data_IF_311467860373
#
_entry.id   IF_311467860373
#
_cell.length_a   1.000
_cell.length_b   1.000
_cell.length_c   1.000
_cell.angle_alpha   90.00
_cell.angle_beta   90.00
_cell.angle_gamma   90.00
#
_symmetry.space_group_name_H-M   'P 1'
#
loop_
_entity.id
_entity.type
_entity.pdbx_description
1 polymer ?
#
# COMPACT_ATOMS: atom_id res chain seq x y z
N UNK A 1 -22.40 -20.35 -26.55
CA UNK A 1 -21.85 -19.00 -27.18
C UNK A 1 -22.60 -18.73 -25.53
N UNK A 2 -21.18 -17.87 -24.96
CA UNK A 2 -21.45 -17.31 -23.53
C UNK A 2 -20.97 -16.30 -23.66
N UNK A 3 -21.82 -15.05 -23.58
CA UNK A 3 -22.32 -13.92 -22.89
C UNK A 3 -21.68 -13.80 -22.11
N UNK A 4 -20.03 -13.02 -22.08
CA UNK A 4 -19.51 -12.57 -21.12
C UNK A 4 -20.44 -11.08 -20.70
N UNK A 5 -21.27 -11.31 -20.26
CA UNK A 5 -22.04 -9.93 -19.34
C UNK A 5 -21.28 -9.52 -18.46
N UNK A 6 -20.35 -8.03 -18.59
CA UNK A 6 -19.82 -7.51 -17.88
C UNK A 6 -20.75 -6.86 -17.08
N UNK A 7 -20.55 -6.65 -15.84
CA UNK A 7 -21.70 -5.92 -14.51
C UNK A 7 -22.16 -4.50 -15.28
N UNK A 8 -23.00 -3.95 -15.05
CA UNK A 8 -23.15 -2.41 -15.22
C UNK A 8 -22.42 -1.46 -14.59
N UNK A 9 -21.77 -0.66 -15.56
CA UNK A 9 -21.15 1.03 -14.81
C UNK A 9 -21.59 1.02 -13.81
N UNK A 10 -21.34 1.43 -12.78
CA UNK A 10 -21.57 2.11 -11.70
C UNK A 10 -22.36 3.97 -12.46
N UNK A 11 -23.58 3.54 -11.42
CA UNK A 11 -24.42 4.69 -11.77
C UNK A 11 -23.94 6.31 -11.22
N UNK A 12 -22.73 6.19 -11.04
CA UNK A 12 -21.83 8.05 -10.57
C UNK A 12 -21.30 7.90 -11.91
N UNK A 13 -20.22 9.53 -12.07
CA UNK A 13 -19.41 9.58 -13.01
C UNK A 13 -18.09 9.72 -12.03
N UNK A 14 -17.33 8.55 -13.00
CA UNK A 14 -16.52 8.20 -11.88
C UNK A 14 -15.44 9.35 -12.44
N UNK A 15 -14.11 9.47 -11.26
CA UNK A 15 -13.44 10.59 -10.83
C UNK A 15 -12.71 10.65 -11.86
N UNK A 16 -12.13 12.25 -12.66
CA UNK A 16 -11.29 12.16 -13.94
C UNK A 16 -9.87 11.64 -13.74
N UNK A 17 -10.18 10.73 -14.24
CA UNK A 17 -8.60 9.72 -14.51
C UNK A 17 -6.82 11.19 -14.90
N UNK A 18 -6.78 11.78 -13.84
CA UNK A 18 -5.66 12.82 -13.61
C UNK A 18 -4.95 12.21 -12.45
N UNK A 19 -3.84 12.58 -12.66
CA UNK A 19 -2.77 12.76 -11.58
C UNK A 19 -3.20 13.71 -10.59
N UNK A 20 -3.48 13.54 -8.99
CA UNK A 20 -4.13 13.72 -8.06
C UNK A 20 -3.38 15.64 -7.57
N UNK A 21 -3.96 16.63 -7.68
CA UNK A 21 -3.55 17.80 -6.60
C UNK A 21 -3.94 18.09 -5.56
N UNK A 22 -3.01 18.08 -4.49
CA UNK A 22 -4.21 18.40 -3.12
C UNK A 22 -3.72 20.17 -2.75
N UNK A 23 -5.35 20.62 -1.93
CA UNK A 23 -5.06 21.84 -1.63
C UNK A 23 -4.40 21.35 -0.18
N UNK A 24 -5.06 20.39 0.52
CA UNK A 24 -4.96 20.02 2.34
C UNK A 24 -5.11 18.47 2.13
N UNK A 25 -4.98 17.93 3.14
CA UNK A 25 -5.10 16.34 3.80
C UNK A 25 -6.71 15.96 3.47
N UNK A 26 -8.05 17.07 4.00
CA UNK A 26 -8.85 16.93 3.47
C UNK A 26 -8.98 16.43 1.95
N UNK A 27 -8.83 17.15 0.88
CA UNK A 27 -8.91 16.97 -0.05
C UNK A 27 -8.15 15.29 -0.79
N UNK A 28 -7.34 15.48 -0.20
CA UNK A 28 -6.61 14.15 -0.13
C UNK A 28 -7.54 13.01 -0.26
N UNK A 29 -7.79 12.79 1.55
CA UNK A 29 -8.34 11.98 1.57
C UNK A 29 -10.17 11.57 1.13
N UNK A 30 -10.76 13.17 0.53
CA UNK A 30 -11.89 13.17 -0.09
C UNK A 30 -11.58 12.57 -1.76
N UNK A 31 -10.93 12.71 -1.96
CA UNK A 31 -10.02 12.06 -3.53
C UNK A 31 -9.87 10.57 -3.09
N UNK A 32 -9.43 10.11 -1.82
CA UNK A 32 -8.91 8.68 -1.60
C UNK A 32 -10.27 7.47 -1.88
N UNK A 33 -11.13 8.13 -0.82
CA UNK A 33 -12.17 7.74 -0.68
C UNK A 33 -12.99 7.53 -2.20
N UNK A 34 -12.99 8.65 -2.97
CA UNK A 34 -14.07 8.39 -4.17
C UNK A 34 -12.98 7.51 -5.31
N UNK A 35 -11.95 7.19 -5.02
CA UNK A 35 -10.86 6.35 -5.88
C UNK A 35 -11.76 4.86 -5.42
N UNK A 36 -11.60 4.86 -4.25
CA UNK A 36 -11.85 3.34 -3.58
C UNK A 36 -13.60 3.40 -3.90
N UNK A 37 -14.00 4.17 -3.75
CA UNK A 37 -16.17 3.86 -4.20
C UNK A 37 -15.73 3.33 -5.92
N UNK A 38 -14.91 4.16 -6.18
CA UNK A 38 -15.29 4.28 -8.19
C UNK A 38 -14.47 2.73 -8.32
N UNK A 39 -13.75 2.01 -7.42
CA UNK A 39 -12.74 0.69 -7.78
C UNK A 39 -13.54 -0.53 -7.64
N UNK A 40 -14.14 -0.03 -6.07
CA UNK A 40 -15.12 -1.22 -5.29
C UNK A 40 -16.55 -1.51 -6.22
N UNK A 41 -17.46 -0.04 -6.97
CA UNK A 41 -18.16 -0.45 -7.42
C UNK A 41 -18.13 -1.68 -8.88
N UNK A 42 -16.91 -1.58 -9.09
CA UNK A 42 -16.82 -2.82 -10.57
C UNK A 42 -16.89 -4.07 -9.67
N UNK A 43 -16.87 -4.53 -8.34
CA UNK A 43 -16.93 -5.75 -7.55
C UNK A 43 -18.19 -5.68 -6.87
N UNK A 44 -19.08 -5.56 -6.70
CA UNK A 44 -20.51 -5.03 -6.62
C UNK A 44 -20.11 -5.28 -4.99
N UNK A 45 -19.58 -4.40 -3.90
CA UNK A 45 -19.18 -4.58 -2.80
C UNK A 45 -20.43 -3.44 -2.02
N UNK A 46 -21.24 -4.33 -1.20
CA UNK A 46 -22.18 -3.99 -0.86
C UNK A 46 -21.95 -2.49 0.22
N UNK A 47 -20.89 -2.77 1.27
CA UNK A 47 -20.03 -1.93 1.96
C UNK A 47 -18.21 -1.52 1.77
N UNK A 48 -17.90 -0.65 1.14
CA UNK A 48 -16.65 -0.26 0.29
C UNK A 48 -15.66 0.24 1.73
N UNK A 49 -16.10 0.54 2.75
CA UNK A 49 -15.53 0.50 3.79
C UNK A 49 -15.13 0.10 5.15
N UNK A 50 -14.45 0.01 5.82
CA UNK A 50 -14.01 -1.00 7.05
C UNK A 50 -13.15 -0.06 8.15
N UNK A 51 -14.11 0.70 8.37
CA UNK A 51 -12.97 1.99 9.48
C UNK A 51 -12.49 0.96 10.55
N UNK A 52 -11.07 1.50 10.70
CA UNK A 52 -10.81 0.62 11.99
C UNK A 52 -11.04 1.81 13.47
N UNK A 53 -11.36 1.05 14.48
CA UNK A 53 -10.92 2.48 15.53
C UNK A 53 -9.90 2.42 15.96
N UNK A 54 -10.27 4.17 16.71
CA UNK A 54 -9.14 4.25 17.35
C UNK A 54 -8.13 3.52 18.54
N UNK A 55 -8.87 2.76 19.32
CA UNK A 55 -8.71 1.71 20.40
C UNK A 55 -8.01 0.27 19.60
N UNK A 56 -8.05 0.33 18.82
CA UNK A 56 -7.61 -0.97 17.49
C UNK A 56 -6.15 -0.37 16.89
N UNK A 57 -6.29 0.62 16.59
CA UNK A 57 -5.01 1.58 16.45
C UNK A 57 -3.87 1.67 17.15
N UNK A 58 -4.43 2.14 18.88
CA UNK A 58 -3.62 2.79 19.86
C UNK A 58 -3.35 1.09 20.20
N UNK A 59 -4.19 0.06 20.09
CA UNK A 59 -3.62 -1.41 20.20
C UNK A 59 -2.30 -1.98 19.48
N UNK A 60 -2.31 -1.46 17.72
CA UNK A 60 -1.09 -1.44 17.07
C UNK A 60 0.21 -0.67 17.47
N UNK A 61 0.07 0.13 17.55
CA UNK A 61 1.22 1.20 17.82
C UNK A 61 1.96 0.74 19.64
N UNK A 62 0.83 0.52 20.22
CA UNK A 62 1.28 -0.51 21.56
C UNK A 62 1.94 -1.78 21.18
N UNK A 63 1.84 -2.41 20.21
CA UNK A 63 2.48 -3.65 20.11
C UNK A 63 3.46 -3.29 18.92
N UNK A 64 3.61 -2.46 18.31
CA UNK A 64 4.75 -1.89 17.25
C UNK A 64 6.01 -1.43 17.86
N UNK A 65 5.69 -0.87 19.31
CA UNK A 65 6.49 0.14 19.91
C UNK A 65 6.33 1.04 19.28
N UNK A 66 5.79 1.64 18.24
CA UNK A 66 6.44 3.24 17.34
C UNK A 66 4.61 3.70 17.22
N UNK A 67 4.31 4.86 16.81
CA UNK A 67 3.64 5.85 15.99
C UNK A 67 3.47 4.77 14.67
N UNK A 68 2.10 4.62 13.90
CA UNK A 68 2.22 4.60 12.76
C UNK A 68 2.27 6.11 11.93
N UNK A 69 2.60 6.11 10.90
CA UNK A 69 2.95 7.18 9.76
C UNK A 69 1.20 7.97 10.13
N UNK A 70 1.16 8.95 10.28
CA UNK A 70 -0.51 9.73 10.46
C UNK A 70 -1.39 9.18 9.28
N UNK A 71 -0.62 9.76 7.83
CA UNK A 71 -1.67 9.50 6.85
C UNK A 71 -1.96 7.94 6.90
N UNK A 72 -1.26 7.12 6.94
CA UNK A 72 -2.08 5.84 7.00
C UNK A 72 -3.00 5.47 8.32
N UNK A 73 -2.47 6.35 9.34
CA UNK A 73 -3.88 5.98 10.88
C UNK A 73 -4.77 6.94 10.07
N UNK A 74 -5.09 7.81 8.88
CA UNK A 74 -6.55 8.52 8.44
C UNK A 74 -7.12 7.63 7.81
N UNK A 75 -6.00 6.96 6.87
CA UNK A 75 -6.80 5.83 5.99
C UNK A 75 -7.60 4.95 6.61
N UNK A 76 -6.29 4.17 7.63
CA UNK A 76 -7.27 3.14 8.55
C UNK A 76 -8.52 3.68 9.19
N UNK A 77 -8.59 4.93 9.73
CA UNK A 77 -9.76 5.46 10.55
C UNK A 77 -10.82 5.52 9.69
N UNK A 78 -10.54 5.82 8.59
CA UNK A 78 -11.49 6.83 7.67
C UNK A 78 -12.35 5.78 6.42
N UNK A 79 -11.28 4.82 5.70
CA UNK A 79 -11.40 3.95 4.75
C UNK A 79 -11.38 2.71 5.22
N UNK A 80 -10.38 1.89 5.93
CA UNK A 80 -10.17 1.15 6.39
C UNK A 80 -10.24 -0.75 5.10
N UNK A 81 -10.56 0.06 4.09
CA UNK A 81 -10.48 -1.10 3.20
C UNK A 81 -8.98 -1.58 2.19
N UNK A 82 -8.73 -2.89 2.91
CA UNK A 82 -8.03 -3.85 2.80
C UNK A 82 -8.14 -4.66 0.76
N UNK A 83 -7.06 -5.48 0.40
CA UNK A 83 -7.36 -5.72 -1.01
C UNK A 83 -7.92 -4.74 -2.02
N UNK A 84 -7.17 -3.77 -2.14
CA UNK A 84 -7.23 -2.70 -2.94
C UNK A 84 -6.09 -3.16 -4.08
N UNK A 85 -6.12 -2.43 -5.48
CA UNK A 85 -4.97 -2.97 -6.30
C UNK A 85 -3.70 -3.86 -5.69
N UNK A 86 -3.31 -3.49 -4.26
CA UNK A 86 -2.48 -4.34 -3.34
C UNK A 86 -3.23 -4.53 -2.17
N UNK A 87 -2.65 -5.64 -1.12
CA UNK A 87 -2.92 -5.91 -0.19
C UNK A 87 -2.32 -5.03 0.28
N UNK A 88 -3.07 -4.28 1.58
CA UNK A 88 -2.97 -3.25 2.82
C UNK A 88 -2.85 -4.61 3.65
N UNK A 89 -2.04 -4.35 4.99
CA UNK A 89 -1.68 -5.63 5.76
C UNK A 89 -3.02 -5.11 6.77
N UNK A 90 -3.39 -6.02 7.37
CA UNK A 90 -4.11 -5.78 8.98
C UNK A 90 -4.05 -4.97 10.13
N UNK A 91 -4.46 -3.64 10.15
CA UNK A 91 -4.32 -3.29 11.85
C UNK A 91 -4.54 -4.19 12.87
N UNK A 92 -5.29 -5.32 13.43
CA UNK A 92 -5.69 -6.39 13.92
C UNK A 92 -4.90 -7.73 13.53
N UNK A 93 -4.35 -8.49 14.56
CA UNK A 93 -3.68 -9.53 14.44
C UNK A 93 -4.59 -10.54 13.50
N UNK A 94 -3.92 -11.04 12.44
CA UNK A 94 -4.53 -11.82 11.38
C UNK A 94 -3.85 -12.82 10.97
N UNK A 95 -4.42 -14.21 10.26
CA UNK A 95 -2.78 -15.38 9.91
C UNK A 95 -1.95 -14.29 8.89
N UNK A 96 -2.72 -13.61 8.23
CA UNK A 96 -1.84 -13.15 6.91
C UNK A 96 -1.87 -11.98 6.94
N UNK A 97 -0.65 -11.26 6.54
CA UNK A 97 -0.67 -9.43 6.00
C UNK A 97 -1.34 -8.97 7.15
N UNK A 98 -0.41 -8.73 8.43
CA UNK A 98 -1.06 -7.60 9.68
C UNK A 98 0.28 -7.05 9.36
N UNK A 99 0.20 -5.56 10.15
CA UNK A 99 0.89 -4.98 10.13
C UNK A 99 2.07 -5.28 11.46
N UNK A 100 3.29 -5.46 10.61
CA UNK A 100 4.26 -5.95 12.11
C UNK A 100 5.58 -5.72 11.22
N UNK A 101 6.38 -5.84 12.28
CA UNK A 101 8.29 -5.74 11.70
C UNK A 101 8.46 -6.73 10.45
N UNK A 102 9.30 -5.92 9.80
CA UNK A 102 9.63 -6.80 8.68
C UNK A 102 10.35 -8.15 9.40
N UNK A 103 11.20 -8.24 10.46
CA UNK A 103 11.78 -9.42 10.45
C UNK A 103 10.79 -10.86 10.72
N UNK A 104 9.43 -10.03 11.65
CA UNK A 104 7.99 -10.71 11.86
C UNK A 104 7.70 -11.54 10.74
N UNK A 105 7.16 -10.27 10.03
CA UNK A 105 6.42 -10.70 8.84
C UNK A 105 7.21 -11.42 7.87
N UNK A 106 8.77 -11.44 7.82
CA UNK A 106 9.41 -12.45 6.38
C UNK A 106 10.80 -12.75 7.65
N UNK A 107 10.33 -14.15 8.46
CA UNK A 107 11.33 -14.50 9.08
C UNK A 107 12.84 -15.10 8.26
N UNK A 108 12.76 -15.27 7.14
CA UNK A 108 13.42 -15.82 6.17
C UNK A 108 14.56 -14.90 5.57
N UNK A 109 14.23 -13.70 6.00
CA UNK A 109 15.18 -12.39 5.99
C UNK A 109 16.78 -12.56 6.94
N UNK A 110 16.79 -13.57 8.12
CA UNK A 110 17.46 -13.54 8.91
C UNK A 110 19.22 -14.87 7.97
N UNK A 111 18.35 -15.97 7.08
CA UNK A 111 18.83 -16.25 5.95
C UNK A 111 19.71 -16.14 5.38
N UNK A 112 18.77 -14.90 4.56
CA UNK A 112 19.41 -13.93 3.52
C UNK A 112 20.84 -13.23 3.99
N UNK A 113 20.46 -12.66 5.20
CA UNK A 113 21.62 -11.59 5.41
C UNK A 113 22.72 -12.38 6.38
N UNK A 114 22.87 -13.38 7.08
CA UNK A 114 23.56 -14.38 7.25
C UNK A 114 24.77 -14.65 6.52
N UNK A 115 24.21 -14.79 5.34
CA UNK A 115 25.26 -14.85 3.56
C UNK A 115 25.76 -13.67 3.00
N UNK A 116 25.53 -12.34 3.31
CA UNK A 116 25.35 -10.88 2.90
C UNK A 116 26.77 -10.70 3.67
N UNK A 117 28.25 -10.11 2.99
CA UNK A 117 29.01 -9.94 3.39
C UNK A 117 28.89 -8.41 4.29
N UNK A 118 29.53 -7.65 5.32
CA UNK A 118 29.14 -6.92 5.86
C UNK A 118 27.30 -6.26 6.11
N UNK A 119 26.63 -6.98 6.55
CA UNK A 119 24.89 -7.15 6.45
C UNK A 119 24.91 -6.66 7.54
N UNK A 120 25.36 -5.57 8.43
CA UNK A 120 25.26 -5.14 9.93
C UNK A 120 24.14 -3.31 9.27
N UNK A 121 24.64 -3.37 8.01
CA UNK A 121 24.27 -2.17 8.24
C UNK A 121 22.50 -1.84 7.75
N UNK A 122 22.33 -3.03 6.50
CA UNK A 122 21.00 -3.94 6.15
C UNK A 122 20.24 -4.26 7.51
N UNK A 123 20.93 -5.29 8.52
CA UNK A 123 20.29 -5.44 10.12
C UNK A 123 19.63 -4.31 10.25
N UNK A 124 20.07 -2.97 10.63
CA UNK A 124 20.13 -1.85 11.42
C UNK A 124 18.83 -1.07 10.16
N UNK A 125 18.91 -1.54 9.48
CA UNK A 125 17.19 -1.29 9.01
C UNK A 125 16.26 -1.71 8.71
N UNK A 126 16.68 -3.38 8.37
CA UNK A 126 14.99 -4.35 9.16
C UNK A 126 14.67 -3.92 9.93
N UNK A 127 14.99 -3.89 11.19
CA UNK A 127 15.03 -3.50 12.33
C UNK A 127 14.00 -1.97 12.91
N UNK A 128 14.03 -1.50 11.93
CA UNK A 128 13.51 -0.13 11.66
C UNK A 128 12.52 -0.35 10.33
N UNK A 129 12.21 -1.14 10.20
CA UNK A 129 10.79 -1.36 9.03
C UNK A 129 9.89 -2.23 9.66
N UNK A 130 8.60 -1.72 8.96
CA UNK A 130 7.55 -2.31 9.82
C UNK A 130 7.00 -2.26 8.69
N UNK A 131 6.19 -3.32 7.88
CA UNK A 131 5.37 -4.32 7.12
C UNK A 131 3.87 -3.22 7.27
N UNK A 132 3.74 -2.81 5.86
CA UNK A 132 2.18 -2.32 5.60
C UNK A 132 1.52 -2.59 4.82
N UNK A 133 1.98 -3.30 3.79
CA UNK A 133 1.40 -4.17 2.53
C UNK A 133 2.10 -4.91 2.04
N UNK A 134 1.79 -6.25 1.37
CA UNK A 134 1.87 -7.25 0.31
C UNK A 134 1.36 -6.97 -0.25
N UNK A 135 2.76 -7.28 -1.40
CA UNK A 135 2.48 -7.33 -2.96
C UNK A 135 1.68 -8.29 -3.79
N UNK A 136 0.48 -8.54 -3.81
CA UNK A 136 -0.22 -9.70 -4.07
C UNK A 136 0.37 -10.70 -3.87
N UNK A 137 0.91 -10.90 -2.82
CA UNK A 137 1.37 -12.23 -2.05
C UNK A 137 2.41 -12.95 -2.23
N UNK A 138 3.48 -12.34 -3.32
CA UNK A 138 4.33 -12.50 -3.95
C UNK A 138 5.55 -12.54 -2.87
N UNK A 139 5.71 -12.07 -2.03
CA UNK A 139 6.64 -12.00 -0.52
C UNK A 139 7.02 -10.78 -1.01
N UNK A 140 6.98 -9.99 -1.54
CA UNK A 140 7.04 -8.94 -1.71
C UNK A 140 6.77 -7.42 -0.68
N UNK A 141 7.43 -6.81 0.22
CA UNK A 141 6.66 -6.25 1.61
C UNK A 141 6.56 -4.30 1.25
N UNK A 142 5.52 -3.80 1.51
CA UNK A 142 6.00 -2.49 1.42
C UNK A 142 6.17 -2.27 3.13
N UNK A 143 6.90 -1.61 3.08
CA UNK A 143 7.45 -0.97 4.34
C UNK A 143 7.62 0.43 4.92
N UNK A 144 6.85 0.98 6.35
CA UNK A 144 7.23 2.36 6.50
C UNK A 144 8.72 2.10 7.79
N UNK A 145 9.69 3.07 7.58
CA UNK A 145 10.55 3.02 8.65
C UNK A 145 10.19 3.88 9.95
N UNK A 146 10.03 3.59 11.39
CA UNK A 146 9.13 3.55 12.21
C UNK A 146 10.19 4.62 12.79
N UNK A 147 10.86 5.88 12.74
CA UNK A 147 11.16 7.16 12.82
C UNK A 147 11.18 8.28 11.89
N UNK A 148 11.46 7.91 10.70
CA UNK A 148 11.36 9.00 9.63
C UNK A 148 10.10 8.48 8.61
N UNK A 149 9.24 7.70 9.02
CA UNK A 149 8.00 7.55 8.07
C UNK A 149 8.25 7.05 6.82
N UNK A 150 9.44 7.39 6.12
CA UNK A 150 9.94 7.01 5.03
C UNK A 150 9.58 5.27 4.03
N UNK A 151 9.07 5.31 3.18
CA UNK A 151 8.44 4.10 2.31
C UNK A 151 9.65 3.32 1.71
N UNK A 152 9.78 2.26 1.77
CA UNK A 152 10.67 1.01 1.74
C UNK A 152 9.98 0.04 0.99
N UNK A 153 10.10 -0.54 -0.06
CA UNK A 153 9.88 -1.85 -0.34
C UNK A 153 10.89 -2.87 -0.35
N UNK A 154 10.29 -3.67 0.23
CA UNK A 154 11.77 -5.01 0.43
C UNK A 154 11.11 -6.22 -0.78
N UNK A 155 12.09 -6.25 -1.42
CA UNK A 155 12.10 -7.63 -2.55
C UNK A 155 12.96 -8.99 -2.41
N UNK A 156 12.54 -9.91 -2.07
CA UNK A 156 13.49 -10.74 -1.38
C UNK A 156 14.09 -11.33 -2.32
N UNK A 157 13.73 -11.03 -3.79
CA UNK A 157 14.66 -11.77 -4.89
C UNK A 157 15.36 -10.73 -5.58
N UNK A 158 15.59 -9.37 -5.42
CA UNK A 158 16.41 -8.37 -5.37
C UNK A 158 17.75 -8.27 -5.00
N UNK A 159 18.76 -7.64 -5.40
CA UNK A 159 20.00 -7.08 -4.38
C UNK A 159 20.17 -5.90 -4.77
N UNK A 160 19.62 -4.60 -4.32
CA UNK A 160 19.08 -4.64 -2.63
C UNK A 160 17.86 -5.05 -2.48
N UNK A 161 17.67 -5.82 -1.67
CA UNK A 161 16.87 -6.34 -1.16
C UNK A 161 16.02 -5.16 -0.87
N UNK A 162 15.81 -4.30 -0.08
CA UNK A 162 15.72 -3.13 0.34
C UNK A 162 15.74 -1.53 -0.38
N UNK A 163 14.79 -1.18 -1.31
CA UNK A 163 14.67 0.03 -1.78
C UNK A 163 13.95 1.30 -1.16
N UNK A 164 14.73 2.65 -0.89
CA UNK A 164 13.70 3.56 -0.58
C UNK A 164 12.85 3.81 -1.72
N UNK A 165 11.50 4.10 -2.09
CA UNK A 165 10.54 4.37 -2.75
C UNK A 165 10.09 5.52 -2.74
N UNK A 166 9.57 6.07 -1.66
CA UNK A 166 8.82 7.18 -0.90
C UNK A 166 9.15 7.84 0.03
N UNK A 167 9.30 9.40 0.04
CA UNK A 167 8.92 10.27 1.37
C UNK A 167 8.64 10.09 2.74
N UNK A 168 7.45 9.25 2.11
CA UNK A 168 5.84 9.50 3.02
C UNK A 168 5.36 7.98 3.02
N UNK A 169 4.04 7.76 3.53
CA UNK A 169 3.27 6.96 3.77
C UNK A 169 1.88 7.40 2.31
N UNK A 170 1.85 8.60 2.13
CA UNK A 170 0.72 9.58 2.08
C UNK A 170 0.79 9.31 0.20
N UNK A 171 2.28 9.73 -0.30
CA UNK A 171 2.68 9.22 -1.97
C UNK A 171 2.74 7.63 -2.20
N UNK A 172 2.68 6.75 -1.01
CA UNK A 172 2.20 5.18 -1.43
C UNK A 172 0.88 5.44 -2.14
N UNK A 173 0.17 6.16 -0.71
CA UNK A 173 -1.24 5.49 -0.66
C UNK A 173 -1.68 6.56 -1.98
N UNK A 174 -1.45 8.01 -2.64
CA UNK A 174 -1.87 8.44 -3.48
C UNK A 174 -1.70 7.39 -4.57
N UNK A 175 -0.65 6.30 -5.02
CA UNK A 175 -0.35 6.11 -6.06
C UNK A 175 -0.99 4.43 -6.09
N UNK A 176 -1.58 4.45 -4.80
CA UNK A 176 -2.25 2.86 -4.63
C UNK A 176 -3.70 3.54 -5.30
N UNK A 177 -4.33 4.67 -4.83
CA UNK A 177 -5.79 4.92 -5.34
C UNK A 177 -5.73 5.67 -6.56
N UNK A 178 -4.89 5.89 -7.34
CA UNK A 178 -4.46 6.23 -8.60
C UNK A 178 -4.69 4.67 -9.60
N UNK A 179 -3.86 3.79 -8.94
CA UNK A 179 -4.20 2.63 -9.67
C UNK A 179 -5.31 2.19 -9.79
N UNK A 180 -5.99 2.13 -8.46
CA UNK A 180 -7.50 1.74 -8.64
C UNK A 180 -7.90 2.38 -9.45
N UNK A 181 -7.99 3.65 -9.54
CA UNK A 181 -8.72 4.92 -10.69
C UNK A 181 -8.41 3.93 -12.54
N UNK A 182 -7.08 3.87 -12.45
CA UNK A 182 -6.79 3.51 -13.46
C UNK A 182 -7.80 1.73 -13.92
N UNK A 183 -7.32 1.07 -13.01
CA UNK A 183 -8.32 -0.46 -13.19
C UNK A 183 -9.95 0.22 -13.28
N UNK A 184 -10.69 0.96 -12.36
CA UNK A 184 -11.88 1.20 -12.50
C UNK A 184 -12.48 2.02 -13.77
N UNK A 185 -11.64 2.54 -14.78
CA UNK A 185 -11.45 3.50 -16.01
C UNK A 185 -11.31 1.72 -17.23
N UNK A 186 -10.59 0.88 -16.74
CA UNK A 186 -10.60 -0.09 -17.69
C UNK A 186 -8.93 0.34 -18.38
N UNK A 187 -8.05 0.83 -17.49
CA UNK A 187 -6.57 1.53 -18.20
C UNK A 187 -5.19 0.75 -17.11
N UNK A 188 -5.97 -0.29 -16.35
CA UNK A 188 -5.29 -0.96 -15.60
C UNK A 188 -4.06 -1.75 -15.99
N UNK A 189 -3.68 -1.72 -17.64
CA UNK A 189 -2.10 -1.77 -18.48
C UNK A 189 -1.44 -0.36 -18.66
N UNK A 190 -1.74 0.82 -18.20
CA UNK A 190 -1.67 1.90 -18.41
C UNK A 190 -0.40 2.35 -17.67
N UNK A 191 0.87 2.24 -17.48
CA UNK A 191 1.84 2.60 -16.82
C UNK A 191 2.69 3.87 -17.37
N UNK A 192 2.23 4.49 -18.58
CA UNK A 192 2.36 5.38 -19.05
C UNK A 192 2.23 6.59 -18.45
N UNK A 193 1.00 6.64 -17.46
CA UNK A 193 0.25 7.59 -16.51
C UNK A 193 1.19 7.74 -15.70
N UNK A 194 1.50 6.45 -14.91
CA UNK A 194 2.83 6.10 -13.76
C UNK A 194 3.68 6.95 -14.01
N UNK A 195 4.55 6.37 -15.07
CA UNK A 195 5.43 6.52 -15.26
C UNK A 195 5.80 8.26 -15.91
N UNK A 196 4.85 8.71 -15.91
CA UNK A 196 4.96 10.20 -16.03
C UNK A 196 5.11 11.13 -14.91
N UNK A 197 4.25 10.36 -13.70
CA UNK A 197 4.33 11.24 -12.36
C UNK A 197 5.87 10.38 -11.46
N UNK A 198 6.06 9.40 -11.33
CA UNK A 198 6.41 8.63 -11.07
C UNK A 198 8.66 8.29 -11.28
N UNK A 199 8.36 8.61 -12.59
CA UNK A 199 9.78 8.20 -13.19
C UNK A 199 9.96 6.74 -13.48
N UNK A 200 10.26 5.82 -14.57
CA UNK A 200 11.18 4.91 -15.23
C UNK A 200 11.58 4.24 -13.22
N UNK A 201 11.96 4.39 -13.42
CA UNK A 201 12.51 3.63 -11.69
C UNK A 201 11.96 2.88 -10.86
N UNK A 202 11.36 4.01 -10.64
CA UNK A 202 9.91 3.47 -9.37
C UNK A 202 9.16 2.67 -10.19
N UNK A 203 8.23 2.91 -11.35
CA UNK A 203 7.60 2.26 -12.11
C UNK A 203 7.74 0.77 -12.27
N UNK A 204 9.35 0.52 -12.71
CA UNK A 204 10.09 -0.91 -12.84
C UNK A 204 10.25 -1.89 -11.51
N UNK A 205 10.47 -1.00 -10.41
CA UNK A 205 10.63 -1.73 -9.37
C UNK A 205 9.49 -2.21 -8.48
N UNK A 206 8.23 -1.20 -8.81
CA UNK A 206 6.98 -1.38 -8.42
C UNK A 206 6.22 -2.69 -9.55
N UNK A 207 6.37 -2.91 -9.91
CA UNK A 207 5.85 -3.57 -11.21
C UNK A 207 5.94 -4.79 -11.62
N UNK A 208 7.09 -4.59 -11.62
CA UNK A 208 8.23 -6.20 -11.57
C UNK A 208 9.40 -6.49 -10.73
#
# INVERSE_FOLDING_TARGET
MNSNSHPPAPSGELPPLAWPEFSDDKARLDWWRSCTEAWLAQWEKPDPFTPVSATELAALEQRLGCAIPPLLRVYHEQIGTLNLAETLCSVTPAKYASIEPLHDAYPGITDILENVPDAAPQWALVNQLVVFGDYLGNGNLWCFHRETGEVWYFDHDCSPMLTQMFTDVGQYLDILMFKCLLDAHGEEDNEDLLREHLGDAIVEKWMY
#
